data_IF_098389193071
#
_entry.id   IF_098389193071
#
_cell.length_a   1.000
_cell.length_b   1.000
_cell.length_c   1.000
_cell.angle_alpha   90.00
_cell.angle_beta   90.00
_cell.angle_gamma   90.00
#
_symmetry.space_group_name_H-M   'P 1'
#
loop_
_entity.id
_entity.type
_entity.pdbx_description
1 polymer ?
#
# COMPACT_ATOMS: atom_id res chain seq x y z
N UNK A 1 15.23 8.33 7.38
CA UNK A 1 15.26 7.11 6.58
C UNK A 1 14.04 6.20 6.96
N UNK A 2 12.96 5.89 6.25
CA UNK A 2 12.32 5.00 6.32
C UNK A 2 12.95 3.40 5.85
N UNK A 3 12.85 2.11 7.28
CA UNK A 3 13.73 1.45 7.50
C UNK A 3 12.61 0.52 6.47
N UNK A 4 13.33 0.17 5.15
CA UNK A 4 12.36 -0.82 4.15
C UNK A 4 12.74 -2.43 4.07
N UNK A 5 12.12 -3.16 4.56
CA UNK A 5 11.93 -4.81 4.50
C UNK A 5 11.55 -5.18 3.40
N UNK A 6 12.72 -5.63 3.00
CA UNK A 6 12.64 -6.70 1.55
C UNK A 6 12.12 -8.06 1.77
N UNK A 7 10.81 -8.58 1.48
CA UNK A 7 10.53 -9.91 1.66
C UNK A 7 10.84 -10.45 -0.16
N UNK A 8 11.66 -11.75 -0.38
CA UNK A 8 11.72 -12.41 -0.90
C UNK A 8 10.87 -12.48 -2.87
N UNK A 9 11.86 -12.96 -3.54
CA UNK A 9 11.53 -13.04 -5.06
C UNK A 9 11.20 -14.06 -5.26
N UNK A 10 10.03 -14.57 -5.76
CA UNK A 10 9.97 -15.63 -6.52
C UNK A 10 10.36 -16.27 -7.17
N UNK A 11 10.61 -17.65 -7.24
CA UNK A 11 11.67 -17.93 -7.94
C UNK A 11 10.88 -19.03 -8.93
N UNK A 12 11.80 -17.65 -9.96
CA UNK A 12 11.10 -18.67 -11.63
C UNK A 12 10.97 -17.18 -12.93
N UNK A 13 10.61 -16.00 -12.20
CA UNK A 13 10.06 -15.27 -13.17
C UNK A 13 11.79 -14.83 -14.34
N UNK A 14 11.51 -15.45 -15.36
CA UNK A 14 12.81 -14.76 -16.41
C UNK A 14 12.47 -13.19 -16.42
N UNK A 15 13.68 -12.58 -16.13
CA UNK A 15 13.28 -11.14 -16.51
C UNK A 15 13.43 -11.00 -17.74
N UNK A 16 12.34 -10.98 -18.73
CA UNK A 16 12.11 -10.18 -19.61
C UNK A 16 12.45 -8.37 -19.00
N UNK A 17 13.06 -8.03 -19.35
CA UNK A 17 13.20 -6.12 -19.06
C UNK A 17 12.09 -5.71 -19.26
N UNK A 18 10.81 -6.26 -18.24
CA UNK A 18 9.20 -5.05 -18.63
C UNK A 18 9.77 -3.87 -17.72
N UNK A 19 9.90 -2.91 -18.90
CA UNK A 19 9.67 -1.49 -18.30
C UNK A 19 9.20 -1.72 -16.88
N UNK A 20 9.88 -0.52 -15.56
CA UNK A 20 9.43 -0.84 -14.54
C UNK A 20 7.85 0.16 -14.26
N UNK A 21 6.84 -0.34 -14.72
CA UNK A 21 5.92 0.68 -14.22
C UNK A 21 4.99 0.42 -12.88
N UNK A 22 5.34 1.15 -12.13
CA UNK A 22 4.91 1.36 -10.94
C UNK A 22 3.47 2.13 -10.45
N UNK A 23 2.24 2.18 -9.80
CA UNK A 23 0.93 2.75 -10.07
C UNK A 23 1.03 2.70 -8.29
N UNK A 24 -0.11 3.70 -7.64
CA UNK A 24 -0.29 3.58 -6.51
C UNK A 24 -1.45 3.33 -6.20
N UNK A 25 -2.08 2.49 -5.17
CA UNK A 25 -3.27 2.55 -4.80
C UNK A 25 -3.67 3.15 -3.19
N UNK A 26 -4.29 4.21 -2.92
CA UNK A 26 -5.06 5.04 -2.31
C UNK A 26 -6.60 4.56 -1.71
N UNK A 27 -6.11 4.03 -0.66
CA UNK A 27 -7.93 3.57 0.04
C UNK A 27 -8.21 4.63 0.86
N UNK A 28 -8.86 5.58 0.64
CA UNK A 28 -9.44 6.73 1.18
C UNK A 28 -11.37 6.66 1.89
N UNK A 29 -11.42 6.95 2.78
CA UNK A 29 -13.25 7.48 3.52
C UNK A 29 -12.32 8.79 4.61
N UNK A 30 -13.35 9.47 4.27
CA UNK A 30 -13.01 10.78 4.79
C UNK A 30 -12.30 11.51 5.11
N UNK A 31 -11.14 11.75 4.26
CA UNK A 31 -10.30 12.05 4.44
C UNK A 31 -9.91 13.23 3.56
N UNK A 32 -11.14 14.59 3.16
CA UNK A 32 -11.01 15.15 2.12
C UNK A 32 -9.32 16.64 2.67
N UNK A 33 -9.43 16.42 3.84
CA UNK A 33 -8.13 17.11 4.33
C UNK A 33 -6.25 16.86 4.05
N UNK A 34 -6.91 15.42 3.87
CA UNK A 34 -5.41 14.83 3.37
C UNK A 34 -4.70 14.17 2.03
N UNK A 35 -6.14 13.46 1.06
CA UNK A 35 -6.19 13.03 0.19
C UNK A 35 -5.34 13.91 -0.94
N UNK A 36 -5.60 15.22 -0.76
CA UNK A 36 -4.71 15.89 -2.15
C UNK A 36 -3.55 16.12 -1.77
N UNK A 37 -2.91 16.21 -0.68
CA UNK A 37 -1.69 16.50 -0.70
C UNK A 37 -0.63 15.00 -0.54
N UNK A 38 -1.45 13.52 -0.39
CA UNK A 38 -1.11 12.36 -0.56
C UNK A 38 -0.84 12.19 -1.66
N UNK A 39 -1.98 12.64 -2.80
CA UNK A 39 -2.18 12.11 -4.04
C UNK A 39 -1.00 13.28 -4.99
N UNK A 40 -0.79 14.56 -4.55
CA UNK A 40 0.13 15.14 -4.82
C UNK A 40 2.00 14.87 -5.15
N UNK A 41 1.72 14.55 -3.64
CA UNK A 41 3.43 13.84 -3.51
C UNK A 41 3.65 12.57 -3.95
N UNK A 42 3.10 11.60 -4.35
CA UNK A 42 2.58 10.54 -4.81
C UNK A 42 2.61 10.66 -6.43
N UNK A 43 2.26 11.45 -6.64
CA UNK A 43 2.23 12.02 -8.29
C UNK A 43 4.05 12.22 -8.65
N UNK A 44 4.40 12.40 -7.41
CA UNK A 44 6.15 13.26 -8.26
C UNK A 44 6.99 11.92 -8.88
N UNK A 45 6.34 10.45 -7.92
CA UNK A 45 7.13 9.08 -8.09
C UNK A 45 6.49 8.47 -8.74
N UNK A 46 4.95 8.39 -9.09
CA UNK A 46 4.66 7.43 -9.89
C UNK A 46 3.67 7.54 -10.76
N UNK A 47 3.33 7.47 -12.07
CA UNK A 47 2.61 8.08 -13.19
C UNK A 47 1.53 7.82 -12.88
N UNK A 48 0.90 7.24 -12.21
CA UNK A 48 -0.44 6.95 -11.81
C UNK A 48 -1.21 6.48 -10.42
N UNK A 49 -1.65 7.22 -9.82
CA UNK A 49 -2.18 7.45 -8.49
C UNK A 49 -4.08 6.77 -8.72
N UNK A 50 -4.05 5.59 -8.13
CA UNK A 50 -5.71 5.62 -8.21
C UNK A 50 -6.47 5.58 -6.66
N UNK A 51 -7.51 6.38 -6.95
CA UNK A 51 -7.67 6.71 -4.84
C UNK A 51 -9.18 5.91 -5.28
N UNK A 52 -9.64 4.77 -4.14
CA UNK A 52 -10.62 4.45 -3.99
C UNK A 52 -11.21 5.31 -2.88
N UNK A 53 -12.12 5.54 -3.01
CA UNK A 53 -12.97 6.50 -2.25
C UNK A 53 -14.47 5.78 -1.75
N UNK A 54 -14.33 5.07 -0.60
CA UNK A 54 -14.86 4.13 0.54
C UNK A 54 -16.34 4.53 0.67
N UNK A 55 -17.03 5.58 -0.05
CA UNK A 55 -18.08 5.95 0.07
C UNK A 55 -18.41 7.25 0.96
N UNK A 56 -17.32 8.21 0.99
CA UNK A 56 -17.19 9.36 1.69
C UNK A 56 -18.42 10.40 1.59
N UNK A 57 -19.09 10.92 2.53
CA UNK A 57 -19.78 12.14 2.37
C UNK A 57 -18.88 13.46 2.33
N UNK A 58 -17.98 13.77 2.34
CA UNK A 58 -17.63 15.14 2.44
C UNK A 58 -16.77 14.83 0.93
N UNK A 59 -15.82 15.76 0.73
CA UNK A 59 -15.25 16.48 -0.35
C UNK A 59 -14.32 14.97 -0.91
N UNK A 60 -13.85 14.51 -0.20
CA UNK A 60 -12.49 13.56 -0.23
C UNK A 60 -12.66 12.66 -2.05
N UNK A 61 -13.39 12.67 -2.66
CA UNK A 61 -13.56 12.35 -4.22
C UNK A 61 -13.28 13.57 -4.88
N UNK A 62 -13.83 14.66 -4.90
CA UNK A 62 -13.52 15.62 -5.84
C UNK A 62 -12.10 16.03 -5.50
N UNK A 63 -11.20 16.04 -4.52
CA UNK A 63 -9.87 16.89 -3.83
C UNK A 63 -9.23 15.90 -4.17
N UNK A 64 -9.40 14.83 -4.13
CA UNK A 64 -8.35 13.62 -4.77
C UNK A 64 -8.65 13.46 -6.65
N UNK A 65 -9.43 13.93 -7.47
CA UNK A 65 -9.57 14.61 -8.77
C UNK A 65 -8.55 15.53 -8.87
N UNK A 66 -9.30 16.72 -8.35
CA UNK A 66 -8.77 18.23 -8.45
C UNK A 66 -6.57 17.76 -8.48
N UNK A 67 -6.47 16.76 -7.63
CA UNK A 67 -4.48 16.75 -7.12
C UNK A 67 -4.55 15.76 -8.17
N UNK A 68 -5.31 14.97 -8.91
CA UNK A 68 -4.78 14.37 -10.36
C UNK A 68 -5.09 12.91 -10.22
N UNK A 69 -5.77 12.55 -9.11
CA UNK A 69 -5.67 10.80 -9.08
C UNK A 69 -6.84 10.66 -10.04
N UNK A 70 -6.79 9.25 -10.91
CA UNK A 70 -8.18 8.77 -10.93
C UNK A 70 -9.04 8.27 -9.53
N UNK A 71 -9.99 8.40 -9.78
CA UNK A 71 -11.35 7.92 -8.83
C UNK A 71 -12.12 6.83 -8.94
N UNK A 72 -11.71 5.58 -8.30
CA UNK A 72 -13.25 4.54 -8.63
C UNK A 72 -13.89 4.94 -6.82
N UNK A 73 -15.04 5.80 -7.07
CA UNK A 73 -15.81 6.54 -5.48
C UNK A 73 -16.74 4.90 -5.70
N UNK A 74 -17.17 4.45 -4.30
CA UNK A 74 -18.06 3.24 -4.14
C UNK A 74 -19.17 3.50 -3.27
N UNK A 75 -20.39 3.39 -3.48
CA UNK A 75 -21.68 4.00 -3.03
C UNK A 75 -21.61 3.53 -1.74
N UNK A 76 -21.26 2.62 -1.23
CA UNK A 76 -21.23 2.88 0.21
C UNK A 76 -19.77 2.81 0.81
N UNK A 77 -19.76 2.55 1.96
CA UNK A 77 -18.60 2.76 3.02
C UNK A 77 -18.29 1.15 3.05
N UNK A 78 -17.63 0.24 2.54
CA UNK A 78 -17.25 -1.41 2.91
C UNK A 78 -16.07 -1.93 4.18
N UNK A 79 -15.49 -0.57 4.16
CA UNK A 79 -14.11 -0.86 4.57
C UNK A 79 -12.97 -1.10 3.99
N UNK A 80 -11.93 -0.73 4.23
CA UNK A 80 -10.61 -0.77 3.78
C UNK A 80 -10.35 -2.31 2.70
N UNK A 81 -10.41 -3.13 3.24
CA UNK A 81 -10.37 -4.87 2.11
C UNK A 81 -10.63 -4.21 1.20
N UNK A 82 -12.46 -4.12 0.90
CA UNK A 82 -13.04 -3.99 0.02
C UNK A 82 -12.53 -3.07 -0.95
N UNK A 83 -12.06 -1.68 -0.32
CA UNK A 83 -11.79 -0.80 -0.91
C UNK A 83 -10.72 -1.12 -1.91
N UNK A 84 -9.82 -1.67 -1.10
CA UNK A 84 -8.29 -2.38 -1.97
C UNK A 84 -8.63 -3.37 -2.79
N UNK A 85 -9.69 -4.22 -2.41
CA UNK A 85 -10.08 -5.46 -3.94
C UNK A 85 -10.37 -4.61 -4.94
N UNK A 86 -11.45 -3.40 -4.86
CA UNK A 86 -12.12 -3.18 -5.81
C UNK A 86 -11.01 -2.45 -6.34
N UNK A 87 -9.81 -1.92 -5.76
CA UNK A 87 -9.27 -0.84 -6.41
C UNK A 87 -7.37 -1.57 -7.04
N UNK A 88 -7.54 -2.68 -6.54
CA UNK A 88 -6.49 -3.74 -6.92
C UNK A 88 -7.13 -4.83 -8.13
N UNK A 89 -7.93 -4.76 -8.70
CA UNK A 89 -9.11 -5.46 -9.59
C UNK A 89 -8.94 -4.88 -10.78
N UNK A 90 -9.14 -3.02 -10.53
CA UNK A 90 -9.03 -2.19 -11.68
C UNK A 90 -7.32 -2.27 -12.08
N UNK A 91 -6.55 -2.15 -11.33
CA UNK A 91 -5.32 -1.80 -11.80
C UNK A 91 -4.67 -2.64 -12.20
N UNK A 92 -4.90 -4.32 -11.69
CA UNK A 92 -4.22 -5.26 -12.62
C UNK A 92 -5.06 -6.04 -14.15
N UNK A 93 -5.72 -5.11 -14.42
CA UNK A 93 -6.48 -5.15 -15.68
C UNK A 93 -6.01 -4.25 -16.26
N UNK A 94 -4.94 -3.81 -16.04
CA UNK A 94 -3.87 -2.65 -16.59
C UNK A 94 -2.32 -3.38 -17.47
N UNK A 95 -1.50 -3.33 -17.46
CA UNK A 95 0.04 -3.16 -17.77
C UNK A 95 0.77 -2.78 -16.36
N UNK A 96 0.44 -2.48 -15.37
CA UNK A 96 1.66 -2.03 -14.10
C UNK A 96 2.06 -3.24 -13.69
N UNK A 97 3.22 -3.03 -13.22
CA UNK A 97 4.42 -3.94 -12.96
C UNK A 97 4.45 -3.97 -11.04
N UNK A 98 3.75 -3.11 -10.66
CA UNK A 98 3.95 -3.08 -9.33
C UNK A 98 2.82 -2.09 -8.77
N UNK A 99 2.33 -2.14 -7.82
CA UNK A 99 1.48 -1.38 -6.96
C UNK A 99 1.70 -1.33 -5.25
N UNK A 100 2.07 0.33 -5.67
CA UNK A 100 2.41 0.68 -4.03
C UNK A 100 1.05 0.95 -3.48
N UNK A 101 0.91 0.67 -1.90
CA UNK A 101 -0.28 0.70 -1.06
C UNK A 101 -0.57 1.92 -0.27
N UNK A 102 -1.02 2.72 -0.08
CA UNK A 102 -0.90 3.97 0.75
C UNK A 102 -2.67 4.37 1.67
N UNK A 103 -2.29 4.86 2.40
CA UNK A 103 -3.52 5.03 3.27
C UNK A 103 -3.98 6.80 3.04
N UNK A 104 -5.11 6.91 3.07
CA UNK A 104 -5.57 8.63 2.10
C UNK A 104 -5.53 9.44 3.06
N UNK A 105 -5.13 9.32 4.41
CA UNK A 105 -4.84 9.54 5.54
C UNK A 105 -3.78 10.84 6.05
N UNK A 106 -3.08 10.51 5.35
CA UNK A 106 -1.75 11.73 5.76
C UNK A 106 -0.41 10.97 6.32
N UNK A 107 -0.89 9.33 7.00
CA UNK A 107 0.30 8.92 8.28
C UNK A 107 1.30 8.41 7.74
N UNK A 108 1.13 8.75 6.20
CA UNK A 108 2.78 8.04 5.37
C UNK A 108 3.06 8.92 4.51
N UNK A 109 4.24 9.54 4.47
CA UNK A 109 5.10 10.05 3.76
C UNK A 109 4.73 9.99 2.34
N UNK A 110 4.46 10.79 1.14
CA UNK A 110 4.59 10.45 -0.10
C UNK A 110 6.17 10.20 -0.26
N UNK A 111 7.22 10.76 0.39
CA UNK A 111 8.64 10.90 -0.23
C UNK A 111 9.18 9.94 0.38
N UNK A 112 8.61 8.93 1.31
CA UNK A 112 9.24 7.43 1.72
C UNK A 112 9.20 6.51 0.41
N UNK A 113 8.09 7.35 -0.48
CA UNK A 113 7.66 5.93 -2.20
C UNK A 113 9.13 5.51 -2.69
N UNK A 114 10.15 6.70 -3.20
CA UNK A 114 11.01 5.92 -4.17
C UNK A 114 11.95 5.07 -3.06
N UNK A 115 12.28 5.02 -1.83
CA UNK A 115 12.86 3.81 -1.10
C UNK A 115 12.15 2.17 -1.38
N UNK A 116 11.04 2.82 -1.32
CA UNK A 116 9.86 1.50 -1.76
C UNK A 116 10.14 0.99 -3.34
N UNK A 117 10.20 1.89 -4.09
CA UNK A 117 10.26 1.93 -5.68
C UNK A 117 11.49 1.34 -5.72
N UNK A 118 12.71 1.89 -5.37
CA UNK A 118 14.16 1.39 -5.24
C UNK A 118 14.48 0.15 -5.40
N UNK A 119 13.60 -0.53 -4.07
CA UNK A 119 13.68 -1.99 -3.31
C UNK A 119 12.79 -3.13 -4.26
N UNK A 120 11.73 -2.45 -5.21
CA UNK A 120 10.85 -3.08 -6.00
C UNK A 120 11.68 -3.46 -7.23
N UNK A 121 12.21 -2.55 -7.59
CA UNK A 121 13.19 -1.98 -8.63
C UNK A 121 14.22 -3.50 -9.23
N UNK A 122 15.08 -3.57 -7.53
CA UNK A 122 16.42 -4.12 -7.42
C UNK A 122 15.24 -5.42 -7.25
N UNK A 123 14.52 -5.94 -7.84
CA UNK A 123 13.35 -7.68 -7.86
C UNK A 123 12.64 -7.72 -6.69
N UNK A 124 12.72 -7.03 -5.37
CA UNK A 124 11.98 -7.18 -4.61
C UNK A 124 10.27 -7.38 -5.09
N UNK A 125 10.01 -8.65 -4.86
CA UNK A 125 7.89 -8.86 -5.33
C UNK A 125 7.26 -8.45 -3.90
N UNK A 126 7.58 -8.39 -2.70
CA UNK A 126 7.11 -7.41 -1.71
C UNK A 126 8.00 -6.77 -0.47
N UNK A 127 7.53 -5.41 -0.41
CA UNK A 127 7.85 -4.33 0.19
C UNK A 127 7.51 -3.60 1.15
N UNK A 128 7.71 -3.85 2.95
CA UNK A 128 6.76 -2.82 3.33
C UNK A 128 8.22 -1.86 4.34
N UNK A 129 7.19 -0.73 3.70
CA UNK A 129 7.72 0.81 4.53
C UNK A 129 7.48 0.64 6.22
N UNK A 130 8.25 0.50 6.98
CA UNK A 130 8.38 0.47 8.41
C UNK A 130 8.22 1.91 9.20
N UNK A 131 7.17 2.32 10.17
CA UNK A 131 7.14 3.34 10.41
C UNK A 131 8.34 3.10 11.98
N UNK A 132 8.90 1.98 12.27
CA UNK A 132 9.41 1.72 13.54
C UNK A 132 10.68 2.82 13.78
N UNK A 133 11.13 3.23 12.61
CA UNK A 133 12.38 4.41 12.41
C UNK A 133 11.74 5.36 12.71
N UNK A 134 11.04 6.14 13.24
CA UNK A 134 10.19 7.28 14.02
C UNK A 134 8.48 6.73 14.82
N UNK A 135 9.58 6.67 16.16
CA UNK A 135 8.98 6.51 16.87
C UNK A 135 7.92 7.22 17.61
N UNK A 136 8.00 8.56 17.50
CA UNK A 136 7.43 9.66 18.11
C UNK A 136 6.11 9.56 17.92
N UNK A 137 5.82 9.20 17.19
CA UNK A 137 3.87 9.49 16.60
C UNK A 137 3.21 8.02 17.44
N UNK A 138 3.86 7.17 17.63
CA UNK A 138 3.12 5.84 17.81
C UNK A 138 3.04 5.62 19.52
N UNK A 139 1.80 5.64 19.96
CA UNK A 139 1.28 4.97 21.32
C UNK A 139 2.12 3.39 22.15
N UNK A 140 3.08 4.00 23.22
CA UNK A 140 4.21 2.90 23.76
C UNK A 140 2.98 1.21 23.44
N UNK A 141 1.79 1.59 23.79
CA UNK A 141 0.74 0.26 23.98
C UNK A 141 0.49 0.16 22.82
N UNK A 142 0.60 0.66 21.39
CA UNK A 142 0.23 0.25 19.95
C UNK A 142 1.78 -0.76 19.33
N UNK A 143 2.97 -0.04 19.83
CA UNK A 143 4.07 -0.47 19.29
C UNK A 143 4.47 -1.77 19.95
N UNK A 144 4.02 -1.97 21.72
CA UNK A 144 4.30 -3.81 22.05
C UNK A 144 3.43 -4.56 21.67
N UNK A 145 2.54 -4.21 20.84
CA UNK A 145 1.35 -4.96 20.73
C UNK A 145 1.64 -5.59 18.84
N UNK A 146 1.99 -4.06 18.30
CA UNK A 146 2.37 -4.85 16.89
C UNK A 146 4.14 -5.09 16.92
N UNK A 147 4.65 -5.25 17.98
CA UNK A 147 6.17 -6.15 17.79
C UNK A 147 5.65 -7.48 18.51
N UNK A 148 4.59 -7.97 19.33
CA UNK A 148 4.42 -9.25 19.35
C UNK A 148 3.47 -9.75 18.50
N UNK A 149 2.81 -9.28 17.24
CA UNK A 149 2.48 -9.74 16.50
C UNK A 149 3.46 -10.04 15.19
N UNK A 150 4.53 -9.44 15.05
CA UNK A 150 5.38 -9.03 14.20
C UNK A 150 6.08 -10.59 14.39
N UNK A 151 6.68 -10.96 15.75
CA UNK A 151 6.89 -12.21 16.10
C UNK A 151 6.24 -13.13 15.97
N UNK A 152 5.20 -13.31 16.19
CA UNK A 152 4.16 -14.22 15.61
C UNK A 152 4.06 -14.38 14.06
N UNK A 153 3.94 -13.67 13.45
CA UNK A 153 3.98 -13.42 11.93
C UNK A 153 5.31 -14.33 11.42
N UNK A 154 6.58 -13.70 12.20
CA UNK A 154 7.86 -14.39 11.74
C UNK A 154 7.77 -15.85 12.43
N UNK A 155 7.52 -15.93 12.86
CA UNK A 155 7.30 -17.63 13.51
C UNK A 155 6.47 -18.34 12.48
N UNK A 156 5.29 -17.84 12.25
CA UNK A 156 4.92 -18.80 11.66
C UNK A 156 4.93 -18.76 9.72
N UNK A 157 5.84 -17.89 9.15
CA UNK A 157 6.19 -17.48 8.33
C UNK A 157 7.62 -18.06 7.79
N UNK A 158 8.35 -17.97 8.93
CA UNK A 158 9.75 -18.13 8.45
C UNK A 158 10.38 -16.90 8.11
N UNK A 159 9.69 -15.81 7.87
CA UNK A 159 10.53 -14.43 7.50
C UNK A 159 10.64 -13.58 8.53
N UNK A 160 11.60 -12.36 8.29
CA UNK A 160 12.05 -11.40 9.86
C UNK A 160 10.67 -10.25 8.97
N UNK A 161 9.44 -10.59 9.85
CA UNK A 161 8.59 -9.63 9.72
C UNK A 161 8.80 -8.09 10.71
N UNK A 162 8.96 -7.00 10.83
CA UNK A 162 9.03 -5.83 11.40
C UNK A 162 7.81 -4.76 10.66
N UNK A 163 7.25 -4.50 11.33
CA UNK A 163 5.87 -3.70 11.29
C UNK A 163 4.76 -4.04 10.30
N UNK A 164 4.88 -5.22 10.25
CA UNK A 164 3.49 -6.38 9.61
C UNK A 164 2.34 -5.81 9.37
N UNK A 165 2.16 -4.76 10.33
CA UNK A 165 0.91 -3.82 10.17
C UNK A 165 0.82 -2.36 9.35
N UNK A 166 1.80 -1.82 8.97
CA UNK A 166 1.98 -1.13 8.53
C UNK A 166 1.37 -1.10 6.75
N UNK A 167 0.57 -0.32 6.48
CA UNK A 167 -0.37 0.07 5.01
C UNK A 167 0.37 0.31 3.90
N UNK A 168 1.61 0.74 4.44
CA UNK A 168 2.62 1.23 3.23
C UNK A 168 3.48 0.15 3.00
N UNK A 169 2.91 -0.30 1.36
CA UNK A 169 3.48 -1.25 0.76
C UNK A 169 3.81 -1.43 -0.39
N UNK A 170 4.94 -2.14 -1.20
CA UNK A 170 4.99 -2.35 -2.32
C UNK A 170 4.76 -3.96 -3.03
N UNK A 171 4.03 -4.09 -3.78
CA UNK A 171 3.72 -5.55 -4.31
C UNK A 171 4.17 -5.77 -6.16
N UNK A 172 4.58 -6.61 -6.41
CA UNK A 172 4.42 -7.19 -7.86
C UNK A 172 3.30 -7.30 -8.00
N UNK A 173 2.68 -7.08 -9.28
CA UNK A 173 1.52 -7.27 -10.14
C UNK A 173 1.66 -8.78 -10.59
N UNK A 174 2.99 -9.76 -10.46
CA UNK A 174 2.68 -11.19 -10.26
C UNK A 174 2.54 -12.09 -9.25
N UNK A 175 3.29 -11.13 -8.13
CA UNK A 175 2.76 -11.98 -6.71
C UNK A 175 1.10 -11.58 -6.51
N UNK A 176 0.47 -10.26 -6.49
CA UNK A 176 -0.85 -9.66 -6.54
C UNK A 176 -1.97 -10.59 -7.23
N UNK A 177 -1.40 -11.16 -8.60
CA UNK A 177 -2.14 -12.61 -8.82
C UNK A 177 -2.59 -13.96 -8.80
N UNK A 178 -1.35 -14.00 -7.69
CA UNK A 178 -1.48 -15.41 -6.90
C UNK A 178 -1.89 -15.39 -5.55
N UNK A 179 -2.26 -14.26 -4.90
CA UNK A 179 -2.70 -13.65 -3.33
C UNK A 179 -4.33 -13.56 -4.33
N UNK A 180 -4.68 -14.63 -2.74
CA UNK A 180 -6.62 -14.12 -2.65
C UNK A 180 -6.91 -13.12 -1.61
N UNK A 181 -6.89 -12.08 -1.89
CA UNK A 181 -7.11 -11.45 -1.03
C UNK A 181 -8.77 -11.55 -0.72
N UNK A 182 -9.36 -12.16 0.40
CA UNK A 182 -10.84 -12.39 1.36
C UNK A 182 -10.79 -11.39 2.47
N UNK A 183 -10.20 -11.51 3.22
CA UNK A 183 -10.18 -10.71 4.42
C UNK A 183 -10.83 -8.98 4.44
N UNK A 184 -11.92 -9.07 5.07
CA UNK A 184 -12.39 -7.50 5.13
C UNK A 184 -11.67 -7.28 6.18
N UNK A 185 -12.04 -5.56 6.30
CA UNK A 185 -11.13 -3.90 6.77
C UNK A 185 -9.62 -4.76 6.90
N UNK A 186 -8.86 -4.24 8.34
CA UNK A 186 -7.76 -4.48 8.46
C UNK A 186 -7.11 -5.73 8.51
N UNK A 187 -7.55 -6.63 8.19
CA UNK A 187 -7.25 -8.27 8.35
C UNK A 187 -6.88 -8.16 6.66
N UNK A 188 -6.72 -7.23 5.60
CA UNK A 188 -6.32 -7.85 4.37
C UNK A 188 -4.97 -7.26 4.63
N UNK A 189 -4.72 -6.06 5.17
CA UNK A 189 -2.86 -6.28 5.16
C UNK A 189 -2.30 -7.71 5.58
N UNK A 190 -2.90 -8.18 6.80
CA UNK A 190 -2.14 -9.44 7.30
C UNK A 190 -2.26 -10.23 5.93
N UNK A 191 -3.52 -10.78 5.11
CA UNK A 191 -3.48 -11.39 3.96
C UNK A 191 -2.28 -11.25 3.32
N UNK A 192 -2.04 -9.95 2.99
CA UNK A 192 -0.66 -9.44 2.15
C UNK A 192 0.36 -10.26 2.16
N UNK A 193 0.50 -11.12 4.09
CA UNK A 193 1.94 -11.65 3.92
C UNK A 193 2.15 -12.91 4.13
#
# INVERSE_FOLDING_TARGET
EALVLIFTKLRGTSTTERLFRPAALVAAFRCETWVGDVVSGLLRHVPHVLVVDDGSEDRTSEVAREAGAKVLRREANGGKGRALRDGLAHLLAEDWTHVAFVDGDGQHHPDDLPALLAAARNGADFVIGSRLSDPEGMPAKNRRANMMGDKVLARMTGLPVEDGQSGYRGLSTALLREIRLTANRYATAQEML
#
